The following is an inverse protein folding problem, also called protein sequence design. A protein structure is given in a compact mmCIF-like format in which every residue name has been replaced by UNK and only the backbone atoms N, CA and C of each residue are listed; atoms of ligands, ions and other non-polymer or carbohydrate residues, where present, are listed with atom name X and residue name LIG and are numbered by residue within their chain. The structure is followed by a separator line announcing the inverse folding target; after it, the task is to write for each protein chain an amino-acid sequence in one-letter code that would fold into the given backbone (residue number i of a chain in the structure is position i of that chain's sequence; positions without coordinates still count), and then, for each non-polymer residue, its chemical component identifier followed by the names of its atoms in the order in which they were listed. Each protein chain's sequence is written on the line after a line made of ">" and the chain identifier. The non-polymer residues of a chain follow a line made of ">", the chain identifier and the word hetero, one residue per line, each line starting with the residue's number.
data_IF_616330790701
#
_entry.id   IF_616330790701
#
_cell.length_a   1.000
_cell.length_b   1.000
_cell.length_c   1.000
_cell.angle_alpha   90.00
_cell.angle_beta   90.00
_cell.angle_gamma   90.00
#
_symmetry.space_group_name_H-M   'P 1'
#
loop_
_entity.id
_entity.type
_entity.pdbx_description
1 polymer ?
#
# COMPACT_ATOMS: atom_id res chain seq x y z
N UNK A 1 52.46 28.38 24.28
CA UNK A 1 51.02 27.96 24.85
C UNK A 1 50.02 28.90 24.19
N UNK A 2 49.42 28.48 22.60
CA UNK A 2 48.55 29.42 22.07
C UNK A 2 47.26 28.67 22.46
N UNK A 3 46.40 29.30 22.91
CA UNK A 3 45.06 28.69 22.65
C UNK A 3 44.41 29.47 21.50
N UNK A 4 43.92 28.49 20.20
CA UNK A 4 43.31 28.93 19.34
C UNK A 4 41.67 28.67 19.32
N UNK A 5 41.47 29.88 19.39
CA UNK A 5 39.81 30.29 19.69
C UNK A 5 39.23 29.66 18.70
N UNK A 6 38.47 29.01 18.28
CA UNK A 6 37.12 28.52 17.34
C UNK A 6 36.40 29.83 17.36
N UNK A 7 36.59 30.42 15.75
CA UNK A 7 35.26 31.47 15.43
C UNK A 7 34.13 30.91 14.79
N UNK A 8 33.06 31.93 15.37
CA UNK A 8 32.05 31.60 15.22
C UNK A 8 30.97 31.14 14.00
N UNK A 9 31.95 31.63 12.82
CA UNK A 9 31.51 31.32 11.38
C UNK A 9 31.77 30.12 10.77
N UNK A 10 31.80 28.91 11.84
CA UNK A 10 32.09 27.74 11.37
C UNK A 10 30.89 26.74 11.67
N UNK A 11 30.30 26.97 12.87
CA UNK A 11 29.21 26.71 13.13
C UNK A 11 28.02 26.71 12.61
N UNK A 12 27.61 27.83 11.72
CA UNK A 12 27.05 28.05 11.06
C UNK A 12 26.72 27.33 9.55
N UNK A 13 27.83 26.31 9.25
CA UNK A 13 27.72 25.62 8.06
C UNK A 13 27.34 23.84 8.26
N UNK A 14 27.56 23.67 9.69
CA UNK A 14 26.34 22.57 9.93
C UNK A 14 25.17 22.64 9.98
N UNK A 15 24.43 23.50 10.54
CA UNK A 15 23.15 23.63 10.66
C UNK A 15 22.21 23.54 9.36
N UNK A 16 23.10 23.96 8.40
CA UNK A 16 22.54 24.34 7.07
C UNK A 16 22.30 23.26 6.22
N UNK A 17 23.06 22.02 6.48
CA UNK A 17 22.98 20.27 5.91
C UNK A 17 21.90 19.38 6.57
N UNK A 18 21.15 19.69 7.63
CA UNK A 18 19.78 19.11 8.83
C UNK A 18 18.74 20.05 8.18
N UNK A 19 18.73 20.89 7.89
CA UNK A 19 17.72 21.72 7.22
C UNK A 19 17.15 21.71 5.60
N UNK A 20 17.84 21.09 5.04
CA UNK A 20 17.81 20.59 3.98
C UNK A 20 17.17 19.29 3.65
N UNK A 21 17.31 18.55 4.74
CA UNK A 21 17.00 17.39 4.36
C UNK A 21 15.32 16.57 4.58
N UNK A 22 14.68 18.04 5.43
CA UNK A 22 12.87 17.38 5.66
C UNK A 22 11.97 18.71 4.28
N UNK A 23 12.60 19.30 3.91
CA UNK A 23 11.83 20.31 3.09
C UNK A 23 11.73 20.01 1.45
N UNK A 24 11.32 18.48 1.39
CA UNK A 24 10.90 18.31 -0.31
C UNK A 24 9.82 17.29 0.12
N UNK A 25 8.79 17.21 1.07
CA UNK A 25 8.08 16.43 0.67
C UNK A 25 6.97 17.66 0.23
N UNK A 26 6.71 17.03 -1.15
CA UNK A 26 6.11 18.54 -1.44
C UNK A 26 4.95 18.41 -1.18
N UNK A 27 4.41 20.02 -1.22
CA UNK A 27 3.38 20.59 -0.82
C UNK A 27 2.70 20.75 -2.16
N UNK A 28 2.09 19.67 -2.70
CA UNK A 28 1.30 19.41 -3.31
C UNK A 28 -0.83 19.82 -3.01
N UNK A 29 -0.55 21.50 -3.12
CA UNK A 29 -1.97 21.62 -2.94
C UNK A 29 -3.13 21.76 -3.46
N UNK A 30 -3.87 20.47 -2.84
CA UNK A 30 -5.24 20.35 -3.42
C UNK A 30 -5.70 20.39 -4.88
N UNK A 31 -5.78 18.60 -5.10
CA UNK A 31 -7.03 18.14 -5.46
C UNK A 31 -7.79 18.17 -4.44
N UNK A 32 -8.95 17.64 -3.71
CA UNK A 32 -9.54 17.26 -3.29
C UNK A 32 -9.17 15.90 -2.52
N UNK A 33 -8.48 15.51 -1.04
CA UNK A 33 -7.92 14.48 -1.06
C UNK A 33 -8.56 12.89 -1.40
N UNK A 34 -7.71 12.47 -2.81
CA UNK A 34 -8.03 11.39 -3.22
C UNK A 34 -7.44 10.51 -2.14
N UNK A 35 -9.29 9.17 -2.28
CA UNK A 35 -9.78 8.71 -1.45
C UNK A 35 -9.20 7.45 -1.35
N UNK A 36 -7.70 6.80 -1.43
CA UNK A 36 -6.70 6.02 -1.66
C UNK A 36 -7.56 4.89 -0.33
N UNK A 37 -8.39 3.56 -1.38
CA UNK A 37 -8.56 2.39 -0.39
C UNK A 37 -7.79 1.05 -0.39
N UNK A 38 -7.15 0.93 0.65
CA UNK A 38 -6.52 -0.57 0.47
C UNK A 38 -7.50 -1.48 0.27
N UNK A 39 -7.35 -2.80 -0.76
CA UNK A 39 -7.79 -3.75 -0.54
C UNK A 39 -7.66 -4.89 0.46
N UNK A 40 -8.79 -5.36 1.22
CA UNK A 40 -8.21 -6.60 2.20
C UNK A 40 -7.81 -8.01 1.10
N UNK A 41 -6.98 -8.28 1.35
CA UNK A 41 -6.66 -9.77 0.63
C UNK A 41 -6.51 -10.99 1.18
N UNK A 42 -6.64 -11.00 2.79
CA UNK A 42 -6.41 -11.74 4.01
C UNK A 42 -7.83 -12.61 4.31
N UNK A 43 -8.23 -13.07 5.41
CA UNK A 43 -9.25 -13.87 5.92
C UNK A 43 -9.93 -12.94 6.39
N UNK A 44 -9.83 -11.76 6.91
CA UNK A 44 -10.64 -11.16 8.04
C UNK A 44 -12.05 -10.81 7.18
N UNK A 45 -13.19 -10.25 8.52
CA UNK A 45 -14.31 -9.96 7.69
C UNK A 45 -14.05 -9.01 6.95
N UNK A 46 -15.15 -8.65 5.48
CA UNK A 46 -14.68 -7.85 4.56
C UNK A 46 -13.57 -8.13 4.19
N UNK A 47 -12.92 -9.02 3.80
CA UNK A 47 -11.38 -9.10 3.00
C UNK A 47 -11.77 -10.09 1.79
N UNK A 48 -11.40 -9.91 1.15
CA UNK A 48 -11.18 -10.81 -0.16
C UNK A 48 -10.06 -12.25 0.25
N UNK A 49 -10.65 -13.58 0.60
CA UNK A 49 -9.56 -13.99 0.73
C UNK A 49 -8.98 -14.68 -0.76
N UNK A 50 -8.13 -14.07 -0.88
CA UNK A 50 -7.13 -13.89 -2.24
C UNK A 50 -5.64 -14.09 -1.98
N UNK A 51 -5.19 -14.24 -0.59
CA UNK A 51 -3.74 -14.56 -0.09
C UNK A 51 -3.56 -15.68 -0.50
N UNK A 52 -2.33 -16.02 -0.83
CA UNK A 52 -1.36 -17.04 -0.96
C UNK A 52 -0.77 -17.49 -2.39
N UNK A 53 -0.19 -18.86 -2.97
CA UNK A 53 0.06 -19.09 -3.89
C UNK A 53 -1.34 -19.43 -4.37
N UNK A 54 -1.16 -18.73 -6.03
CA UNK A 54 -2.61 -18.94 -7.23
C UNK A 54 -3.83 -18.33 -6.48
N UNK A 55 -3.66 -17.19 -5.21
CA UNK A 55 -4.51 -16.68 -4.76
C UNK A 55 -5.51 -17.14 -3.60
N UNK A 56 -4.48 -18.81 -3.32
CA UNK A 56 -5.63 -20.07 -2.53
C UNK A 56 -6.19 -20.62 -3.13
N UNK A 57 -6.22 -20.32 -4.53
CA UNK A 57 -7.25 -21.30 -5.89
C UNK A 57 -6.73 -22.51 -5.79
N UNK A 58 -7.48 -23.71 -5.63
CA UNK A 58 -6.95 -25.48 -5.67
C UNK A 58 -6.28 -25.45 -6.74
N UNK A 59 -5.50 -26.61 -7.41
CA UNK A 59 -5.16 -26.58 -8.60
C UNK A 59 -6.49 -27.54 -9.59
N UNK A 60 -6.66 -26.95 -10.86
CA UNK A 60 -7.76 -26.99 -12.08
C UNK A 60 -8.89 -26.41 -11.12
N UNK A 61 -8.68 -25.41 -10.71
CA UNK A 61 -10.43 -25.21 -10.15
C UNK A 61 -10.06 -23.39 -10.83
N UNK A 62 -10.85 -22.31 -10.44
CA UNK A 62 -11.30 -21.13 -10.53
C UNK A 62 -11.87 -20.71 -9.21
N UNK A 63 -11.38 -19.70 -9.08
CA UNK A 63 -12.49 -18.78 -7.78
C UNK A 63 -12.66 -17.07 -8.26
N UNK A 64 -13.52 -16.79 -8.25
CA UNK A 64 -14.44 -15.60 -8.68
C UNK A 64 -14.55 -14.95 -6.90
N UNK A 65 -14.01 -13.75 -7.63
CA UNK A 65 -13.98 -12.58 -6.61
C UNK A 65 -15.14 -11.77 -6.71
N UNK A 66 -16.76 -11.77 -6.54
CA UNK A 66 -17.46 -11.09 -6.59
C UNK A 66 -17.38 -9.39 -6.26
N UNK A 67 -18.12 -8.36 -6.34
CA UNK A 67 -17.60 -6.72 -6.31
C UNK A 67 -16.75 -6.73 -6.01
N UNK A 68 -15.74 -6.89 -6.94
CA UNK A 68 -14.35 -6.49 -6.62
C UNK A 68 -13.75 -4.76 -7.17
N UNK A 69 -13.32 -4.17 -6.33
CA UNK A 69 -12.85 -3.92 -5.27
C UNK A 69 -13.80 -3.87 -4.23
N UNK A 70 -14.89 -3.10 -4.73
CA UNK A 70 -16.06 -3.03 -3.53
C UNK A 70 -17.34 -3.17 -4.25
N UNK A 71 -18.77 -3.21 -3.33
CA UNK A 71 -20.18 -3.46 -3.59
C UNK A 71 -20.54 -3.06 -4.97
N UNK A 72 -20.49 -3.88 -5.56
CA UNK A 72 -21.37 -3.00 -7.02
C UNK A 72 -20.17 -2.95 -7.91
N UNK A 73 -19.29 -3.29 -7.81
CA UNK A 73 -17.98 -3.19 -8.63
C UNK A 73 -17.63 -4.20 -9.56
N UNK A 74 -16.78 -4.80 -10.43
CA UNK A 74 -16.67 -6.20 -11.34
C UNK A 74 -16.54 -7.13 -10.15
N UNK A 75 -16.16 -8.40 -11.05
CA UNK A 75 -15.54 -9.71 -11.12
C UNK A 75 -14.00 -9.81 -11.16
N UNK A 76 -13.41 -10.44 -10.66
CA UNK A 76 -12.10 -10.87 -11.03
C UNK A 76 -12.13 -12.40 -10.39
N UNK A 77 -11.29 -12.75 -11.42
CA UNK A 77 -11.15 -14.47 -11.69
C UNK A 77 -9.66 -14.68 -11.19
N UNK A 78 -9.74 -15.57 -10.55
CA UNK A 78 -8.54 -16.60 -10.29
C UNK A 78 -8.65 -17.82 -10.89
N UNK A 79 -7.57 -18.18 -12.19
CA UNK A 79 -7.32 -19.58 -12.62
C UNK A 79 -5.82 -20.42 -12.15
N UNK A 80 -6.15 -21.28 -11.57
CA UNK A 80 -5.28 -22.52 -11.19
C UNK A 80 -4.79 -23.72 -12.17
N UNK A 81 -5.18 -23.00 -13.37
CA UNK A 81 -4.70 -24.45 -14.32
C UNK A 81 -3.50 -24.46 -15.28
N UNK A 82 -2.37 -25.21 -14.52
CA UNK A 82 -0.93 -24.93 -14.95
C UNK A 82 -1.15 -25.68 -16.10
N UNK A 83 -1.69 -26.28 -16.99
CA UNK A 83 -1.19 -27.02 -18.17
C UNK A 83 -2.66 -26.35 -19.12
N UNK A 84 -2.96 -24.89 -18.44
CA UNK A 84 -4.20 -24.43 -19.83
C UNK A 84 -4.22 -22.91 -19.47
N UNK A 85 -4.65 -22.47 -18.28
CA UNK A 85 -5.28 -21.02 -17.80
C UNK A 85 -4.58 -20.68 -16.41
N UNK A 86 -3.69 -19.95 -16.23
CA UNK A 86 -3.15 -19.27 -14.89
C UNK A 86 -3.19 -17.98 -15.12
N UNK A 87 -3.33 -17.57 -13.92
CA UNK A 87 -3.22 -15.88 -13.38
C UNK A 87 -4.44 -15.10 -13.13
N UNK A 88 -4.71 -13.60 -13.63
CA UNK A 88 -5.84 -13.00 -13.08
C UNK A 88 -6.57 -12.74 -14.31
N UNK A 89 -7.69 -13.01 -14.33
CA UNK A 89 -8.45 -12.26 -15.29
C UNK A 89 -9.61 -11.34 -14.83
N UNK A 90 -10.23 -10.35 -15.31
CA UNK A 90 -11.48 -9.63 -15.07
C UNK A 90 -13.06 -9.92 -15.74
N UNK A 91 -14.37 -9.53 -15.59
CA UNK A 91 -15.33 -9.63 -15.69
C UNK A 91 -16.14 -8.44 -15.52
N UNK A 92 -17.20 -8.52 -15.88
CA UNK A 92 -18.54 -7.75 -15.19
C UNK A 92 -18.83 -6.43 -15.00
N UNK A 93 -17.43 -5.58 -15.97
CA UNK A 93 -17.33 -4.22 -16.10
C UNK A 93 -15.81 -3.92 -15.13
N UNK A 94 -15.12 -5.07 -15.10
CA UNK A 94 -13.81 -5.27 -14.27
C UNK A 94 -12.63 -5.50 -15.79
N UNK A 95 -11.61 -4.16 -15.92
CA UNK A 95 -10.72 -4.64 -16.80
C UNK A 95 -9.52 -4.84 -15.97
N UNK A 96 -8.35 -5.25 -16.45
CA UNK A 96 -7.66 -5.62 -16.18
C UNK A 96 -6.51 -4.79 -17.40
N UNK A 97 -5.01 -4.14 -16.85
CA UNK A 97 -4.08 -3.34 -17.85
C UNK A 97 -3.16 -4.31 -18.66
N UNK A 98 -3.26 -4.12 -20.10
CA UNK A 98 -2.42 -5.19 -20.98
C UNK A 98 -1.26 -4.14 -21.80
N UNK A 99 -0.70 -5.00 -22.53
CA UNK A 99 0.40 -4.66 -22.92
C UNK A 99 0.23 -5.18 -24.90
N UNK A 100 -0.95 -5.41 -25.11
CA UNK A 100 -1.11 -5.97 -26.52
C UNK A 100 -1.26 -6.91 -26.83
N UNK A 101 -1.33 -8.46 -26.48
CA UNK A 101 -1.02 -9.35 -26.78
C UNK A 101 -2.20 -10.45 -25.79
N UNK A 102 -1.74 -11.86 -26.10
CA UNK A 102 -2.07 -12.65 -25.19
C UNK A 102 -1.16 -12.88 -24.01
N UNK A 103 -2.01 -13.33 -22.94
CA UNK A 103 -1.10 -13.56 -21.53
C UNK A 103 0.05 -12.26 -21.46
N UNK A 104 -0.69 -11.10 -21.86
CA UNK A 104 -0.20 -9.41 -21.59
C UNK A 104 -0.37 -8.72 -20.75
N UNK A 105 -0.81 -9.11 -19.31
CA UNK A 105 -1.10 -8.16 -18.13
C UNK A 105 0.03 -7.16 -17.85
N UNK A 106 -0.24 -6.18 -18.14
CA UNK A 106 0.96 -5.50 -18.26
C UNK A 106 1.21 -5.05 -16.56
N UNK A 107 3.16 -4.95 -16.63
CA UNK A 107 3.35 -5.36 -15.23
C UNK A 107 4.06 -3.43 -15.01
N UNK A 108 3.51 -2.60 -14.21
CA UNK A 108 3.36 -1.91 -13.69
C UNK A 108 5.05 -1.13 -12.60
N UNK A 109 5.61 -1.15 -13.03
CA UNK A 109 6.75 -0.56 -11.56
C UNK A 109 5.93 0.22 -10.55
N UNK A 110 6.73 0.18 -9.39
CA UNK A 110 6.22 0.83 -8.82
C UNK A 110 6.29 2.65 -8.77
N UNK A 111 5.47 3.55 -8.09
CA UNK A 111 5.18 4.88 -9.00
C UNK A 111 4.70 4.92 -10.11
N UNK A 112 4.48 3.91 -11.06
CA UNK A 112 3.92 4.54 -12.34
C UNK A 112 2.87 4.85 -12.10
N UNK A 113 2.23 6.12 -13.03
CA UNK A 113 0.22 6.61 -12.71
C UNK A 113 -0.26 5.25 -13.34
N UNK A 114 -1.07 4.78 -12.96
CA UNK A 114 -2.23 4.19 -13.66
C UNK A 114 -3.78 4.76 -13.72
N UNK A 115 -3.92 5.24 -14.77
CA UNK A 115 -4.88 6.45 -14.92
C UNK A 115 -5.99 5.50 -17.00
N UNK A 116 -6.83 6.56 -17.27
CA UNK A 116 -7.11 6.19 -18.42
C UNK A 116 -6.17 5.91 -19.37
N UNK A 117 -5.13 6.19 -19.39
CA UNK A 117 -4.36 6.57 -20.99
C UNK A 117 -3.88 5.00 -21.01
N UNK A 118 -3.59 3.31 -19.94
CA UNK A 118 -3.24 2.53 -19.82
C UNK A 118 -3.99 1.57 -21.51
N UNK A 119 -3.68 0.98 -21.72
CA UNK A 119 -4.85 -0.15 -22.62
C UNK A 119 -5.45 -1.01 -21.58
N UNK A 120 -6.47 -1.29 -21.43
CA UNK A 120 -7.28 -2.27 -20.80
C UNK A 120 -8.54 -3.13 -21.40
N UNK A 121 -8.08 -4.15 -20.76
CA UNK A 121 -8.97 -5.39 -21.64
C UNK A 121 -9.97 -6.13 -20.46
N UNK A 122 -11.14 -6.72 -20.76
CA UNK A 122 -11.95 -8.00 -19.90
C UNK A 122 -11.62 -9.18 -20.44
N UNK A 123 -11.04 -9.36 -21.44
CA UNK A 123 -10.80 -10.32 -21.98
C UNK A 123 -9.96 -11.53 -21.32
N UNK A 124 -10.39 -12.87 -20.64
CA UNK A 124 -9.55 -13.31 -20.05
C UNK A 124 -8.53 -14.08 -20.86
N UNK A 125 -8.21 -14.10 -22.17
CA UNK A 125 -7.13 -14.91 -22.55
C UNK A 125 -5.79 -13.57 -22.55
N UNK A 126 -6.52 -12.33 -22.62
CA UNK A 126 -5.02 -11.42 -22.50
C UNK A 126 -4.41 -10.42 -21.60
N UNK A 127 -5.17 -11.00 -20.27
CA UNK A 127 -5.14 -10.81 -18.89
C UNK A 127 -4.35 -11.97 -17.73
N UNK A 128 -4.40 -13.04 -18.51
CA UNK A 128 -3.64 -14.49 -17.87
C UNK A 128 -2.35 -13.96 -18.17
N UNK A 129 -1.79 -14.76 -16.89
CA UNK A 129 -0.17 -14.89 -16.73
C UNK A 129 0.40 -16.09 -18.23
N UNK A 130 -0.64 -17.08 -17.81
CA UNK A 130 -0.28 -18.59 -18.76
C UNK A 130 -1.37 -18.52 -19.42
N UNK A 131 -1.49 -19.05 -20.98
CA UNK A 131 -2.59 -19.29 -21.50
C UNK A 131 -2.29 -20.26 -22.89
N UNK A 132 -2.62 -21.31 -22.84
CA UNK A 132 -2.86 -22.46 -23.54
C UNK A 132 -4.27 -23.22 -24.19
N UNK A 133 -4.45 -22.54 -25.42
CA UNK A 133 -5.48 -23.23 -26.25
C UNK A 133 -5.30 -23.32 -27.47
N UNK A 134 -5.10 -22.45 -28.29
CA UNK A 134 -4.34 -22.64 -29.54
C UNK A 134 -2.70 -22.72 -29.69
N UNK A 135 -2.48 -21.40 -29.07
CA UNK A 135 -0.84 -21.35 -28.74
C UNK A 135 -0.86 -21.23 -26.93
N UNK A 136 0.53 -21.88 -26.53
CA UNK A 136 1.62 -21.84 -25.80
C UNK A 136 1.37 -20.23 -25.32
N UNK A 137 1.14 -19.19 -24.77
CA UNK A 137 1.67 -18.01 -24.34
C UNK A 137 1.71 -17.76 -23.41
N UNK A 138 2.94 -17.33 -22.44
CA UNK A 138 3.24 -17.16 -21.11
C UNK A 138 3.83 -15.48 -21.21
N UNK A 139 2.96 -14.92 -20.11
CA UNK A 139 3.68 -13.48 -19.44
C UNK A 139 5.09 -13.58 -18.60
N UNK A 140 6.29 -12.82 -19.00
CA UNK A 140 7.40 -12.62 -18.47
C UNK A 140 7.06 -12.58 -16.66
N UNK A 141 7.96 -13.24 -16.20
CA UNK A 141 7.98 -13.22 -14.85
C UNK A 141 8.01 -11.80 -14.30
N UNK A 142 6.81 -12.15 -12.35
CA UNK A 142 7.11 -10.94 -11.85
C UNK A 142 7.62 -11.29 -10.09
N UNK A 143 8.31 -9.82 -10.46
CA UNK A 143 8.85 -10.17 -8.66
C UNK A 143 8.15 -9.22 -7.77
N UNK A 144 8.34 -8.84 -6.74
CA UNK A 144 8.26 -8.36 -5.82
C UNK A 144 8.25 -6.29 -6.11
N UNK A 145 7.35 -5.91 -5.88
CA UNK A 145 7.24 -4.30 -6.34
C UNK A 145 6.92 -4.42 -8.12
N UNK A 146 6.23 -5.31 -8.59
CA UNK A 146 5.46 -5.56 -10.04
C UNK A 146 3.68 -5.46 -9.84
N UNK A 147 3.24 -4.60 -10.31
CA UNK A 147 1.64 -4.46 -10.55
C UNK A 147 1.16 -4.47 -11.53
N UNK A 148 -0.02 -5.07 -11.64
CA UNK A 148 -1.05 -4.70 -12.33
C UNK A 148 -2.19 -3.95 -12.08
N UNK A 149 -2.63 -3.30 -13.17
CA UNK A 149 -3.36 -1.96 -13.10
C UNK A 149 -4.97 -2.66 -13.62
N UNK A 150 -5.75 -2.19 -12.59
CA UNK A 150 -7.14 -2.48 -13.08
C UNK A 150 -8.07 -1.22 -13.22
N UNK A 151 -9.01 -1.38 -13.94
CA UNK A 151 -10.48 -0.37 -14.14
C UNK A 151 -11.36 -1.18 -13.81
N UNK A 152 -12.26 -0.24 -12.79
CA UNK A 152 -13.53 -0.55 -12.87
C UNK A 152 -14.56 0.32 -13.85
N UNK A 153 -14.54 -0.13 -15.21
CA UNK A 153 -15.54 0.91 -15.96
C UNK A 153 -16.81 2.09 -15.57
N UNK A 154 -18.01 0.59 -14.39
CA UNK A 154 -19.04 1.56 -14.07
C UNK A 154 -18.89 2.50 -13.10
N UNK A 155 -17.52 2.54 -11.96
CA UNK A 155 -17.03 3.52 -10.80
C UNK A 155 -16.41 4.70 -11.85
N UNK A 156 -15.58 4.48 -13.00
CA UNK A 156 -14.88 4.56 -13.51
C UNK A 156 -13.34 4.90 -12.34
N UNK A 157 -12.97 4.26 -11.69
CA UNK A 157 -12.14 4.32 -10.80
C UNK A 157 -11.05 3.27 -10.84
N UNK A 158 -9.63 3.54 -10.81
CA UNK A 158 -8.55 2.93 -11.30
C UNK A 158 -7.80 2.13 -9.49
N UNK A 159 -6.93 1.27 -9.99
CA UNK A 159 -6.23 0.43 -8.62
C UNK A 159 -5.39 -0.39 -9.10
N UNK A 160 -4.57 -0.89 -8.26
CA UNK A 160 -3.14 -1.58 -8.58
C UNK A 160 -3.40 -3.04 -7.75
N UNK A 161 -3.14 -4.23 -8.00
CA UNK A 161 -2.47 -5.41 -7.52
C UNK A 161 -1.03 -5.49 -7.52
N UNK A 162 -0.46 -5.45 -6.76
CA UNK A 162 0.71 -5.92 -6.52
C UNK A 162 1.18 -7.68 -6.08
N UNK A 163 1.54 -8.19 -7.49
CA UNK A 163 1.78 -9.39 -7.58
C UNK A 163 3.09 -10.12 -8.04
N UNK A 164 3.33 -11.03 -7.88
CA UNK A 164 4.06 -11.97 -7.89
C UNK A 164 4.15 -13.22 -8.98
N UNK A 165 4.88 -13.30 -10.34
CA UNK A 165 4.33 -14.33 -10.92
C UNK A 165 5.56 -15.15 -11.15
N UNK A 166 6.01 -16.49 -11.46
CA UNK A 166 6.75 -17.53 -11.80
C UNK A 166 6.65 -18.16 -12.66
N UNK A 167 6.79 -18.40 -14.41
CA UNK A 167 6.19 -19.28 -15.03
C UNK A 167 7.16 -20.75 -14.84
N UNK A 168 7.92 -20.37 -14.29
CA UNK A 168 9.05 -21.55 -13.95
C UNK A 168 7.96 -22.51 -13.14
N UNK A 169 7.94 -22.02 -11.60
CA UNK A 169 7.01 -22.50 -10.69
C UNK A 169 5.64 -22.88 -11.20
N UNK A 170 5.11 -22.16 -11.79
CA UNK A 170 3.55 -21.88 -12.13
C UNK A 170 2.72 -21.77 -11.25
N UNK A 171 3.63 -19.94 -10.57
CA UNK A 171 2.77 -19.45 -9.47
C UNK A 171 2.55 -18.36 -9.18
N UNK A 172 1.49 -17.46 -8.96
CA UNK A 172 1.09 -16.05 -9.16
C UNK A 172 1.24 -16.03 -7.26
N UNK A 173 1.21 -15.07 -6.68
CA UNK A 173 0.38 -14.61 -5.39
C UNK A 173 -0.05 -13.10 -5.60
N UNK A 174 -0.59 -12.75 -4.63
CA UNK A 174 -1.53 -11.46 -4.52
C UNK A 174 -1.03 -10.73 -3.26
N UNK A 175 -0.12 -9.52 -3.26
CA UNK A 175 0.66 -9.34 -2.11
C UNK A 175 -0.32 -8.17 -0.96
N UNK A 176 -0.64 -7.31 -2.64
CA UNK A 176 -1.44 -6.44 -1.81
C UNK A 176 -2.15 -5.60 -3.23
N UNK A 177 -3.27 -4.06 -2.47
CA UNK A 177 -4.03 -3.81 -3.27
C UNK A 177 -5.00 -2.57 -2.58
N UNK A 178 -4.94 -2.00 -3.79
CA UNK A 178 -5.46 -0.15 -3.34
C UNK A 178 -5.99 0.15 -4.35
N UNK A 179 -7.27 1.33 -4.41
CA UNK A 179 -7.79 1.53 -5.49
C UNK A 179 -8.38 2.90 -4.99
N UNK A 180 -8.53 4.00 -6.33
CA UNK A 180 -8.74 5.07 -6.19
C UNK A 180 -10.06 5.77 -5.75
N UNK A 181 -10.48 6.34 -5.31
CA UNK A 181 -12.46 6.14 -4.78
C UNK A 181 -12.63 7.13 -6.09
N UNK A 182 -11.90 7.94 -5.84
CA UNK A 182 -12.68 9.50 -7.41
C UNK A 182 -12.17 8.93 -8.59
N UNK A 183 -13.97 9.58 -9.19
CA UNK A 183 -14.39 8.62 -10.68
C UNK A 183 -13.08 9.75 -11.53
N UNK A 184 -12.58 9.12 -12.46
CA UNK A 184 -11.59 9.46 -13.67
C UNK A 184 -10.02 10.13 -12.57
N UNK A 185 -9.93 9.91 -11.56
CA UNK A 185 -8.09 9.91 -11.62
C UNK A 185 -7.55 8.56 -11.05
N UNK A 186 -6.35 8.69 -11.70
CA UNK A 186 -5.39 7.70 -11.74
C UNK A 186 -4.64 7.87 -9.97
N UNK A 187 -4.10 6.73 -10.10
CA UNK A 187 -3.51 6.11 -8.58
C UNK A 187 -1.81 5.76 -9.62
N UNK A 188 -0.92 5.90 -8.18
CA UNK A 188 0.28 5.61 -8.42
C UNK A 188 0.15 4.27 -7.94
N UNK A 189 0.99 3.55 -8.51
CA UNK A 189 1.23 1.79 -8.54
C UNK A 189 1.87 1.91 -6.86
N UNK A 190 1.92 0.97 -5.81
CA UNK A 190 1.71 1.26 -4.93
C UNK A 190 1.23 2.22 -3.94
N UNK A 191 0.82 3.31 -4.29
CA UNK A 191 0.58 4.24 -3.03
C UNK A 191 -0.47 3.48 -2.32
N UNK A 192 -0.79 3.56 -1.23
CA UNK A 192 -1.70 3.09 -0.53
C UNK A 192 -2.29 4.16 0.31
N UNK A 193 -3.59 4.25 1.08
CA UNK A 193 -4.09 4.48 2.34
C UNK A 193 -3.36 4.91 3.55
N UNK A 194 -2.52 5.33 4.33
CA UNK A 194 -2.11 5.54 5.50
C UNK A 194 -3.33 4.77 6.31
N UNK A 195 -2.81 3.51 6.75
CA UNK A 195 -2.91 3.28 7.70
C UNK A 195 -3.02 3.37 8.91
N UNK A 196 -4.33 3.94 10.15
CA UNK A 196 -4.70 4.62 11.04
C UNK A 196 -3.15 4.21 12.30
N UNK A 197 -2.26 4.79 11.98
CA UNK A 197 -1.04 3.94 13.67
C UNK A 197 -2.13 4.21 14.58
N UNK A 198 -2.38 3.07 15.83
CA UNK A 198 -2.85 3.13 16.58
C UNK A 198 -2.38 4.49 17.61
N UNK A 199 -2.83 5.88 17.52
CA UNK A 199 -2.58 7.07 17.59
C UNK A 199 -2.30 6.57 19.55
N UNK A 200 -0.75 6.66 19.78
CA UNK A 200 -0.41 6.54 21.32
C UNK A 200 -1.31 7.56 21.86
N UNK A 201 -2.72 6.78 23.08
CA UNK A 201 -3.20 7.94 23.55
C UNK A 201 -2.71 9.02 24.25
N UNK A 202 -3.42 10.10 24.21
CA UNK A 202 -2.45 11.03 24.74
C UNK A 202 -2.71 10.98 26.30
N UNK A 203 -3.30 10.10 26.68
CA UNK A 203 -3.66 9.86 28.19
C UNK A 203 -2.27 9.30 28.56
N UNK A 204 -1.98 8.31 27.83
CA UNK A 204 -0.47 7.13 28.80
C UNK A 204 0.43 8.41 29.02
N UNK A 205 0.90 9.10 28.90
CA UNK A 205 2.13 10.25 28.72
C UNK A 205 1.56 11.06 29.67
N UNK A 206 0.30 11.59 29.58
CA UNK A 206 -0.39 12.75 30.70
C UNK A 206 -0.39 12.11 31.80
N UNK A 207 -1.03 11.05 32.36
CA UNK A 207 -0.79 10.24 33.48
C UNK A 207 0.70 9.97 34.21
N UNK A 208 1.56 9.31 33.18
CA UNK A 208 2.47 9.32 34.03
C UNK A 208 3.27 10.64 33.75
N UNK A 209 3.12 11.82 33.35
CA UNK A 209 3.82 12.88 34.11
C UNK A 209 2.78 13.23 35.02
N UNK A 210 1.72 13.25 35.01
CA UNK A 210 0.69 13.65 36.54
C UNK A 210 1.57 12.74 37.54
N UNK A 211 1.72 11.17 37.38
CA UNK A 211 2.17 10.42 38.34
C UNK A 211 3.73 10.90 39.08
N UNK A 212 4.38 11.19 38.01
CA UNK A 212 5.63 11.81 38.36
C UNK A 212 5.70 13.17 38.65
N UNK A 213 5.12 13.62 38.13
CA UNK A 213 4.64 15.49 39.19
C UNK A 213 4.20 15.63 40.63
N UNK A 214 3.22 14.42 40.90
CA UNK A 214 2.63 14.29 42.22
C UNK A 214 3.68 13.93 43.18
N UNK A 215 4.75 12.63 43.19
CA UNK A 215 5.91 12.23 43.82
C UNK A 215 6.67 13.46 44.39
N UNK A 216 6.85 14.22 43.24
CA UNK A 216 7.94 15.56 43.55
C UNK A 216 7.45 16.56 44.27
N UNK A 217 5.83 16.96 44.01
CA UNK A 217 5.32 17.79 45.08
C UNK A 217 5.10 17.68 46.34
N UNK A 218 4.93 15.81 46.62
CA UNK A 218 4.23 15.62 48.29
C UNK A 218 5.61 15.54 48.73
N UNK A 219 7.17 14.78 48.07
CA UNK A 219 8.75 15.29 48.92
C UNK A 219 8.96 16.65 48.86
N UNK A 220 8.50 17.96 48.57
CA UNK A 220 8.77 18.73 48.55
C UNK A 220 7.97 19.73 49.66
N UNK A 221 6.64 18.98 49.53
CA UNK A 221 5.92 19.83 50.87
C UNK A 221 6.09 19.23 52.78
N UNK A 222 6.65 17.99 52.13
CA UNK A 222 6.93 17.30 53.49
C UNK A 222 8.55 18.29 54.09
N UNK A 223 9.54 18.69 53.45
CA UNK A 223 10.79 18.89 53.75
C UNK A 223 10.05 20.36 54.65
N UNK A 224 9.12 21.13 53.73
CA UNK A 224 9.03 22.27 54.49
C UNK A 224 8.48 22.32 56.04
N UNK A 225 7.98 21.22 56.06
CA UNK A 225 7.18 21.32 57.41
C UNK A 225 8.10 20.23 58.72
N UNK A 226 9.37 19.84 58.18
CA UNK A 226 10.34 19.12 59.22
C UNK A 226 11.31 20.78 59.03
N UNK A 227 11.76 21.95 58.21
CA UNK A 227 12.05 23.14 58.33
C UNK A 227 11.89 23.71 59.15
N UNK A 228 10.02 23.58 59.37
CA UNK A 228 9.91 24.45 60.43
C UNK A 228 9.76 24.35 61.77
N UNK A 229 9.91 22.35 62.19
CA UNK A 229 10.14 22.02 63.46
C UNK A 229 11.59 22.43 64.25
N UNK A 230 12.31 22.35 62.95
CA UNK A 230 13.88 22.81 63.65
C UNK A 230 13.97 24.49 63.90
N UNK A 231 12.96 25.44 63.52
CA UNK A 231 13.25 26.36 63.79
C UNK A 231 12.23 27.34 65.41
N UNK A 232 11.41 26.51 65.94
CA UNK A 232 11.38 26.74 67.22
C UNK A 232 11.49 26.04 67.94
#
# INVERSE_FOLDING_TARGET
>A
MTKSKFTTKQSARLGAYFAAGVGASFAATSNSDAAIVNIGIGTGPGEFNMGGTNAGVSLNSVINFYNFPFAGGGTMNAYNFPATWMGLAAAGGLYLAIDGGNTSPRNFSSNTLIDGSATWSSHFWETLFRYTFYDTTVAPDFGPGSYIGFRNYFADTYGWLEVTWSSTANEFQILSGAYEEQPGVGILAGARAPIPEPVPEPGTWAAAALLAGGAAFARWRKRRDEAQKEAA
#
